data_IF_584708133649
#
_entry.id   IF_584708133649
#
_cell.length_a   1.000
_cell.length_b   1.000
_cell.length_c   1.000
_cell.angle_alpha   90.00
_cell.angle_beta   90.00
_cell.angle_gamma   90.00
#
_symmetry.space_group_name_H-M   'P 1'
#
loop_
_entity.id
_entity.type
_entity.pdbx_description
1 polymer ?
#
# COMPACT_ATOMS: atom_id res chain seq x y z
N UNK A 1 32.52 14.67 -11.21
CA UNK A 1 32.92 15.06 -9.92
C UNK A 1 32.58 14.03 -9.39
N UNK A 2 31.94 13.51 -8.90
CA UNK A 2 31.51 12.74 -7.59
C UNK A 2 31.66 10.97 -8.87
N UNK A 3 30.82 11.13 -10.02
CA UNK A 3 31.29 10.27 -10.47
C UNK A 3 32.60 9.70 -11.21
N UNK A 4 33.48 10.40 -11.20
CA UNK A 4 35.07 10.33 -11.42
C UNK A 4 35.74 9.67 -10.35
N UNK A 5 35.32 9.17 -8.64
CA UNK A 5 36.18 8.82 -8.07
C UNK A 5 36.25 7.62 -8.23
N UNK A 6 37.03 6.96 -8.24
CA UNK A 6 37.15 5.53 -8.42
C UNK A 6 36.31 4.65 -7.08
N UNK A 7 36.06 4.93 -5.80
CA UNK A 7 35.13 4.36 -5.38
C UNK A 7 33.45 4.72 -5.22
N UNK A 8 33.68 5.63 -6.34
CA UNK A 8 31.81 5.26 -6.50
C UNK A 8 31.38 5.19 -8.15
N UNK A 9 30.96 4.29 -8.06
CA UNK A 9 30.43 3.12 -8.92
C UNK A 9 29.12 4.47 -9.37
N UNK A 10 28.07 5.05 -9.02
CA UNK A 10 27.31 5.72 -9.36
C UNK A 10 26.87 6.88 -8.12
N UNK A 11 26.99 8.49 -9.26
CA UNK A 11 26.20 9.09 -7.90
C UNK A 11 24.94 9.49 -9.11
N UNK A 12 24.01 10.45 -8.27
CA UNK A 12 22.52 10.99 -8.68
C UNK A 12 22.86 12.11 -7.54
N UNK A 13 22.99 13.37 -8.30
CA UNK A 13 22.11 14.56 -7.32
C UNK A 13 20.92 15.03 -8.14
N UNK A 14 20.36 15.33 -6.91
CA UNK A 14 19.14 15.66 -6.63
C UNK A 14 19.31 17.13 -6.57
N UNK A 15 18.55 18.40 -6.93
CA UNK A 15 18.20 19.35 -6.63
C UNK A 15 17.21 19.00 -5.64
N UNK A 16 16.93 19.72 -4.52
CA UNK A 16 15.81 19.78 -3.73
C UNK A 16 15.48 21.09 -3.07
N UNK A 17 14.52 21.67 -3.34
CA UNK A 17 13.71 23.04 -3.28
C UNK A 17 12.80 24.04 -3.90
N UNK A 18 11.85 24.48 -3.24
CA UNK A 18 11.04 24.95 -4.17
C UNK A 18 11.07 26.75 -4.24
N UNK A 19 12.41 27.64 -4.15
CA UNK A 19 12.80 28.59 -3.71
C UNK A 19 14.18 28.74 -4.43
N UNK A 20 14.91 29.51 -5.03
CA UNK A 20 16.27 29.66 -5.34
C UNK A 20 16.76 29.81 -3.57
N UNK A 21 16.35 30.00 -2.70
CA UNK A 21 16.79 30.45 -1.44
C UNK A 21 16.67 29.17 -0.35
N UNK A 22 16.03 28.32 -0.74
CA UNK A 22 15.30 26.81 -0.06
C UNK A 22 16.56 25.55 -0.51
N UNK A 23 17.15 26.17 -2.65
CA UNK A 23 17.38 24.71 -2.99
C UNK A 23 18.77 24.62 -2.36
N UNK A 24 18.41 23.18 -2.20
CA UNK A 24 20.35 22.10 -2.05
C UNK A 24 20.17 21.16 -2.74
N UNK A 25 21.09 20.35 -2.60
CA UNK A 25 21.63 19.59 -3.37
C UNK A 25 21.83 18.20 -2.57
N UNK A 26 21.26 17.46 -2.85
CA UNK A 26 21.47 16.01 -2.03
C UNK A 26 21.98 15.03 -3.19
N UNK A 27 22.82 14.40 -2.56
CA UNK A 27 23.83 13.23 -3.50
C UNK A 27 23.55 11.93 -3.05
N UNK A 28 23.26 11.39 -3.97
CA UNK A 28 22.61 9.81 -3.65
C UNK A 28 24.15 9.08 -4.34
N UNK A 29 24.82 8.24 -3.78
CA UNK A 29 25.92 7.48 -4.18
C UNK A 29 25.91 6.02 -4.06
N UNK A 30 26.08 5.77 -5.09
CA UNK A 30 26.52 3.91 -4.76
C UNK A 30 27.90 4.14 -5.02
N UNK A 31 28.44 2.87 -3.59
CA UNK A 31 29.88 2.97 -3.91
C UNK A 31 30.23 1.37 -4.95
N UNK A 32 31.58 1.86 -5.46
CA UNK A 32 32.13 0.57 -5.99
C UNK A 32 32.27 -0.16 -5.35
N UNK A 33 31.21 -1.33 -5.40
CA UNK A 33 31.45 -2.55 -4.43
C UNK A 33 32.78 -3.40 -5.60
N UNK A 34 33.77 -3.32 -4.98
CA UNK A 34 34.50 -4.27 -4.91
C UNK A 34 34.11 -5.54 -5.22
N UNK A 35 34.33 -6.79 -5.83
CA UNK A 35 34.57 -7.75 -5.75
C UNK A 35 35.69 -8.20 -4.81
N UNK A 36 35.23 -7.68 -3.38
CA UNK A 36 36.15 -8.65 -2.64
C UNK A 36 36.24 -9.98 -2.45
N UNK A 37 37.60 -10.06 -2.86
CA UNK A 37 37.56 -11.87 -2.95
C UNK A 37 37.20 -12.06 -1.57
N UNK A 38 35.85 -12.80 -0.83
CA UNK A 38 35.63 -12.51 0.13
C UNK A 38 36.37 -13.43 0.98
N UNK A 39 36.69 -12.48 2.05
CA UNK A 39 37.11 -12.57 3.39
C UNK A 39 36.20 -13.91 4.31
N UNK A 40 36.71 -15.31 4.32
CA UNK A 40 35.72 -16.10 4.92
C UNK A 40 35.07 -15.66 6.67
N UNK A 41 36.00 -14.46 6.75
CA UNK A 41 35.69 -14.10 8.13
C UNK A 41 34.64 -13.23 8.12
N UNK A 42 34.33 -12.25 7.04
CA UNK A 42 33.39 -11.04 6.89
C UNK A 42 32.14 -12.16 6.82
N UNK A 43 31.71 -13.29 5.47
CA UNK A 43 30.54 -14.06 5.13
C UNK A 43 30.12 -14.72 6.68
N UNK A 44 30.91 -14.84 7.60
CA UNK A 44 30.70 -15.54 8.88
C UNK A 44 29.78 -14.34 9.42
N UNK A 45 30.57 -13.23 10.03
CA UNK A 45 29.68 -12.30 10.50
C UNK A 45 28.55 -11.70 9.68
N UNK A 46 28.35 -11.67 8.50
CA UNK A 46 27.20 -11.00 7.80
C UNK A 46 26.00 -11.72 8.18
N UNK A 47 26.41 -13.50 8.26
CA UNK A 47 25.68 -14.42 8.32
C UNK A 47 25.20 -14.50 9.82
N UNK A 48 25.98 -14.42 10.43
CA UNK A 48 26.13 -14.50 12.41
C UNK A 48 24.91 -12.94 12.51
N UNK A 49 25.42 -12.21 11.87
CA UNK A 49 24.36 -10.63 11.82
C UNK A 49 22.59 -10.46 11.31
N UNK A 50 22.68 -10.98 10.49
CA UNK A 50 21.73 -11.40 9.64
C UNK A 50 21.15 -12.61 10.09
N UNK A 51 21.86 -13.87 10.81
CA UNK A 51 21.00 -14.59 12.11
C UNK A 51 20.23 -13.85 13.67
N UNK A 52 21.28 -13.32 14.14
CA UNK A 52 20.94 -12.32 15.04
C UNK A 52 19.70 -11.44 14.98
N UNK A 53 20.03 -10.92 13.74
CA UNK A 53 18.73 -10.04 13.72
C UNK A 53 17.44 -10.71 13.23
N UNK A 54 17.72 -11.60 12.74
CA UNK A 54 16.17 -12.26 12.02
C UNK A 54 15.47 -13.19 13.38
N UNK A 55 16.43 -13.81 14.87
CA UNK A 55 16.29 -14.04 15.70
C UNK A 55 15.12 -13.26 16.48
N UNK A 56 16.40 -12.18 16.63
CA UNK A 56 15.69 -10.89 17.53
C UNK A 56 14.52 -10.59 17.13
N UNK A 57 14.09 -10.12 15.79
CA UNK A 57 12.59 -10.23 15.58
C UNK A 57 11.89 -11.34 15.83
N UNK A 58 12.46 -12.29 15.09
CA UNK A 58 11.38 -13.65 15.76
C UNK A 58 11.02 -14.16 17.17
N UNK A 59 11.77 -13.78 18.51
CA UNK A 59 11.72 -13.47 19.96
C UNK A 59 10.70 -12.69 20.14
N UNK A 60 10.75 -11.34 19.31
CA UNK A 60 9.93 -10.28 20.03
C UNK A 60 8.55 -9.92 19.06
N UNK A 61 8.25 -10.59 18.32
CA UNK A 61 7.05 -10.60 17.46
C UNK A 61 6.20 -11.74 17.59
N UNK A 62 4.99 -11.49 17.90
CA UNK A 62 3.97 -13.06 18.22
C UNK A 62 3.79 -13.15 16.41
N UNK A 63 4.24 -14.00 15.44
CA UNK A 63 3.93 -14.34 14.14
C UNK A 63 2.81 -14.34 13.84
N UNK A 64 1.78 -15.36 15.20
CA UNK A 64 0.18 -15.47 14.77
C UNK A 64 -0.52 -13.80 14.96
N UNK A 65 -0.32 -13.28 15.93
CA UNK A 65 -0.97 -12.06 16.02
C UNK A 65 -0.44 -11.13 15.05
N UNK A 66 0.54 -11.06 14.34
CA UNK A 66 0.92 -10.31 12.95
C UNK A 66 0.14 -10.71 11.72
N UNK A 67 0.16 -12.37 11.74
CA UNK A 67 -0.53 -12.70 10.74
C UNK A 67 -1.93 -12.78 10.96
N UNK A 68 -2.77 -12.23 12.55
CA UNK A 68 -4.03 -11.62 12.10
C UNK A 68 -3.87 -10.25 12.03
N UNK A 69 -3.25 -9.49 12.01
CA UNK A 69 -3.37 -8.42 12.00
C UNK A 69 -3.30 -7.82 10.82
N UNK A 70 -2.24 -8.55 9.55
CA UNK A 70 -2.23 -7.82 8.20
C UNK A 70 -3.62 -8.80 7.54
N UNK A 71 -3.81 -10.16 8.01
CA UNK A 71 -4.87 -10.62 7.40
C UNK A 71 -6.45 -9.48 7.86
N UNK A 72 -6.25 -9.00 8.98
CA UNK A 72 -7.18 -8.03 8.99
C UNK A 72 -7.36 -6.76 8.36
N UNK A 73 -6.31 -6.05 7.84
CA UNK A 73 -5.67 -4.93 7.70
C UNK A 73 -6.22 -5.18 6.04
N UNK A 74 -5.80 -6.13 5.34
CA UNK A 74 -6.35 -6.64 3.94
C UNK A 74 -8.13 -6.44 3.69
N UNK A 75 -8.95 -7.38 4.85
CA UNK A 75 -10.27 -7.18 5.40
C UNK A 75 -10.83 -5.73 4.99
N UNK A 76 -10.36 -5.09 6.25
CA UNK A 76 -11.09 -3.84 6.33
C UNK A 76 -10.98 -2.84 4.98
N UNK A 77 -9.32 -2.74 4.39
CA UNK A 77 -9.47 -2.11 2.95
C UNK A 77 -9.98 -2.51 1.89
N UNK A 78 -10.47 -3.70 1.21
CA UNK A 78 -11.12 -4.43 0.78
C UNK A 78 -12.69 -4.03 0.67
N UNK A 79 -13.11 -3.87 2.02
CA UNK A 79 -14.69 -3.83 2.37
C UNK A 79 -14.49 -2.24 2.23
N UNK A 80 -13.70 -1.91 2.22
CA UNK A 80 -14.00 0.12 1.98
C UNK A 80 -14.26 0.68 0.61
N UNK A 81 -12.99 -0.16 -0.04
CA UNK A 81 -12.56 -0.10 -1.37
C UNK A 81 -14.54 -0.85 -2.16
N UNK A 82 -14.52 -1.67 -1.39
CA UNK A 82 -15.87 -2.16 -2.63
C UNK A 82 -16.86 -1.69 -1.79
N UNK A 83 -17.30 -1.26 -0.71
CA UNK A 83 -18.45 -0.14 -0.23
C UNK A 83 -17.84 1.09 -0.99
N UNK A 84 -16.83 1.71 -1.07
CA UNK A 84 -16.72 2.80 -2.29
C UNK A 84 -17.51 2.63 -3.91
N UNK A 85 -17.30 1.80 -4.04
CA UNK A 85 -18.22 1.11 -5.80
C UNK A 85 -19.65 0.87 -5.29
N UNK A 86 -20.32 0.52 -4.15
CA UNK A 86 -21.50 0.00 -3.69
C UNK A 86 -22.36 1.32 -3.16
N UNK A 87 -21.98 2.62 -2.79
CA UNK A 87 -22.67 3.68 -2.74
C UNK A 87 -22.42 4.21 -4.04
N UNK A 88 -22.04 3.95 -5.09
CA UNK A 88 -22.18 4.47 -6.15
C UNK A 88 -23.54 3.63 -7.21
N UNK A 89 -24.16 2.90 -6.43
CA UNK A 89 -24.86 1.96 -6.65
C UNK A 89 -24.10 0.75 -7.95
N UNK A 90 -22.94 0.67 -7.78
CA UNK A 90 -21.92 -0.49 -8.50
C UNK A 90 -22.16 -1.64 -7.48
N UNK A 91 -21.73 -2.43 -8.07
CA UNK A 91 -21.92 -4.23 -7.29
C UNK A 91 -23.34 -4.07 -6.03
N UNK A 92 -24.12 -3.13 -6.22
CA UNK A 92 -25.24 -3.35 -5.05
C UNK A 92 -26.78 -3.97 -5.43
N UNK A 93 -27.02 -4.10 -6.74
CA UNK A 93 -27.66 -5.58 -7.46
C UNK A 93 -26.78 -6.71 -7.95
N UNK A 94 -26.65 -7.86 -7.31
CA UNK A 94 -26.36 -9.00 -7.71
C UNK A 94 -26.41 -9.28 -8.94
N UNK A 95 -27.42 -8.81 -9.65
CA UNK A 95 -27.59 -9.53 -10.80
C UNK A 95 -27.09 -8.63 -12.25
N UNK A 96 -26.78 -7.61 -11.98
CA UNK A 96 -25.99 -6.89 -12.96
C UNK A 96 -24.48 -6.81 -12.61
N UNK A 97 -24.05 -6.92 -13.79
CA UNK A 97 -22.46 -7.35 -13.96
C UNK A 97 -22.11 -5.84 -14.92
N UNK A 98 -20.94 -5.36 -14.78
CA UNK A 98 -20.37 -3.93 -14.85
C UNK A 98 -19.04 -4.24 -15.91
N UNK A 99 -19.12 -3.49 -16.82
CA UNK A 99 -17.75 -3.90 -17.59
C UNK A 99 -16.66 -2.20 -17.49
N UNK A 100 -15.20 -2.06 -16.83
CA UNK A 100 -14.60 -1.20 -16.70
C UNK A 100 -14.98 0.16 -17.43
N UNK A 101 -15.36 0.28 -18.56
CA UNK A 101 -15.76 1.58 -18.84
C UNK A 101 -17.19 2.12 -18.19
N UNK A 102 -18.05 1.51 -17.77
CA UNK A 102 -19.08 1.71 -16.95
C UNK A 102 -18.73 2.25 -15.55
N UNK A 103 -17.84 1.30 -15.56
CA UNK A 103 -17.21 1.97 -13.60
C UNK A 103 -16.41 3.08 -13.73
N UNK A 104 -15.76 3.22 -14.85
CA UNK A 104 -15.25 4.89 -15.01
C UNK A 104 -16.03 5.95 -14.91
N UNK A 105 -17.40 5.39 -15.97
CA UNK A 105 -18.45 6.56 -16.33
C UNK A 105 -19.13 7.22 -15.00
N UNK A 106 -19.43 5.39 -14.12
CA UNK A 106 -20.69 5.73 -13.05
C UNK A 106 -19.85 6.76 -11.54
N UNK A 107 -18.61 6.51 -11.17
CA UNK A 107 -17.84 6.39 -10.69
C UNK A 107 -16.97 8.20 -11.14
N UNK A 108 -17.34 8.38 -12.24
CA UNK A 108 -16.24 9.98 -12.73
C UNK A 108 -15.16 9.45 -12.28
N UNK A 109 -14.14 8.25 -12.88
CA UNK A 109 -12.53 8.31 -12.72
C UNK A 109 -11.86 8.53 -13.68
N UNK A 110 -10.96 9.55 -13.48
CA UNK A 110 -10.09 10.59 -14.39
C UNK A 110 -9.18 9.19 -14.90
N UNK A 111 -8.65 9.26 -16.17
CA UNK A 111 -7.92 8.71 -17.02
C UNK A 111 -6.53 8.31 -15.90
N UNK A 112 -5.63 9.37 -15.41
CA UNK A 112 -4.92 8.70 -14.29
C UNK A 112 -4.92 7.91 -13.34
N UNK A 113 -6.29 7.59 -13.26
CA UNK A 113 -6.51 6.71 -11.83
C UNK A 113 -6.90 5.11 -12.54
N UNK A 114 -6.63 5.14 -13.93
CA UNK A 114 -7.58 3.93 -14.30
C UNK A 114 -6.72 2.79 -13.92
N UNK A 115 -5.09 2.91 -13.77
CA UNK A 115 -4.74 1.71 -13.31
C UNK A 115 -4.64 1.19 -11.96
N UNK A 116 -4.89 2.54 -10.88
CA UNK A 116 -5.51 2.40 -9.94
C UNK A 116 -6.56 1.26 -9.46
N UNK A 117 -7.67 1.74 -9.96
CA UNK A 117 -8.94 1.02 -10.27
C UNK A 117 -8.63 -0.08 -10.64
N UNK A 118 -8.64 -0.06 -11.85
CA UNK A 118 -7.93 -2.02 -12.22
C UNK A 118 -7.59 -2.57 -10.88
N UNK A 119 -6.54 -2.30 -10.50
CA UNK A 119 -6.04 -3.21 -9.57
C UNK A 119 -6.45 -3.07 -8.34
N UNK A 120 -7.72 -1.89 -7.80
CA UNK A 120 -8.55 -1.90 -7.00
C UNK A 120 -9.77 -3.43 -7.42
N UNK A 121 -10.01 -3.03 -8.66
CA UNK A 121 -10.97 -4.22 -9.04
C UNK A 121 -10.29 -6.06 -8.95
N UNK A 122 -9.12 -6.21 -9.15
CA UNK A 122 -8.85 -7.25 -9.28
C UNK A 122 -8.27 -7.68 -7.46
N UNK A 123 -8.15 -6.43 -7.02
CA UNK A 123 -7.87 -7.22 -5.20
C UNK A 123 -8.86 -7.72 -5.14
N UNK A 124 -10.45 -6.60 -5.11
CA UNK A 124 -11.61 -7.70 -5.03
C UNK A 124 -11.93 -8.78 -5.39
N UNK A 125 -11.21 -9.64 -6.95
CA UNK A 125 -11.39 -10.97 -7.48
C UNK A 125 -10.82 -11.38 -6.76
N UNK A 126 -9.70 -11.34 -6.37
CA UNK A 126 -8.37 -12.00 -5.41
C UNK A 126 -9.60 -12.62 -3.79
N UNK A 127 -10.16 -11.70 -3.59
CA UNK A 127 -10.88 -11.90 -2.69
C UNK A 127 -11.59 -12.48 -2.63
N UNK A 128 -12.87 -12.87 -3.63
CA UNK A 128 -13.84 -12.95 -3.69
C UNK A 128 -14.69 -12.33 -3.89
N UNK A 129 -14.71 -11.01 -3.05
CA UNK A 129 -15.97 -10.28 -3.44
C UNK A 129 -16.64 -9.79 -4.23
N UNK A 130 -16.03 -9.81 -5.46
CA UNK A 130 -16.53 -10.05 -6.65
C UNK A 130 -16.10 -10.74 -7.51
N UNK A 131 -16.72 -11.26 -8.94
CA UNK A 131 -16.20 -12.01 -9.76
C UNK A 131 -16.12 -11.06 -11.20
N UNK A 132 -15.23 -11.64 -11.96
CA UNK A 132 -14.80 -11.19 -13.37
C UNK A 132 -14.84 -12.33 -14.65
N UNK A 133 -15.89 -11.90 -15.12
CA UNK A 133 -15.95 -12.91 -16.57
C UNK A 133 -16.25 -12.07 -17.87
N UNK A 134 -15.42 -12.69 -18.99
CA UNK A 134 -15.78 -11.84 -20.48
C UNK A 134 -15.62 -10.41 -20.02
N UNK A 135 -14.36 -9.52 -18.87
CA UNK A 135 -13.90 -8.72 -18.62
C UNK A 135 -15.58 -7.63 -18.35
N UNK A 136 -16.83 -8.50 -17.35
CA UNK A 136 -17.29 -7.93 -16.83
C UNK A 136 -17.32 -8.12 -15.10
N UNK A 137 -17.32 -7.50 -14.55
CA UNK A 137 -17.21 -7.70 -13.03
C UNK A 137 -18.53 -7.43 -12.21
N UNK A 138 -18.32 -8.49 -11.38
CA UNK A 138 -20.05 -8.61 -10.75
C UNK A 138 -20.05 -9.13 -9.32
N UNK A 139 -20.65 -8.50 -8.54
CA UNK A 139 -20.65 -8.86 -7.17
C UNK A 139 -20.65 -10.38 -6.51
N UNK A 140 -20.02 -11.16 -5.80
CA UNK A 140 -20.27 -12.51 -5.30
C UNK A 140 -21.27 -12.50 -4.41
N UNK A 141 -21.46 -13.87 -4.30
CA UNK A 141 -22.82 -13.99 -3.52
C UNK A 141 -22.30 -14.50 -1.91
N UNK A 142 -21.10 -14.15 -1.95
CA UNK A 142 -20.62 -14.08 -0.65
C UNK A 142 -20.62 -12.23 -0.19
N UNK A 143 -20.76 -11.29 -1.00
CA UNK A 143 -20.25 -9.56 -0.69
C UNK A 143 -21.83 -9.54 -0.23
N UNK A 144 -22.19 -10.12 1.01
CA UNK A 144 -23.25 -9.56 1.58
C UNK A 144 -22.42 -8.41 2.61
N UNK A 145 -23.11 -7.63 2.74
CA UNK A 145 -22.88 -6.44 3.79
C UNK A 145 -21.56 -6.58 4.87
N UNK A 146 -20.29 -6.16 3.83
CA UNK A 146 -19.15 -5.84 4.60
C UNK A 146 -19.17 -4.95 5.63
N UNK A 147 -19.86 -4.92 7.15
CA UNK A 147 -19.89 -4.15 7.45
C UNK A 147 -18.83 -3.41 7.94
N UNK A 148 -18.38 -2.15 7.42
CA UNK A 148 -16.92 -1.72 7.00
C UNK A 148 -16.55 -1.45 8.69
N UNK A 149 -17.41 -0.54 9.80
CA UNK A 149 -17.60 0.07 10.95
C UNK A 149 -16.72 -1.22 11.73
N UNK A 150 -17.94 -2.42 11.70
CA UNK A 150 -17.42 -3.43 12.69
C UNK A 150 -16.27 -3.86 12.25
N UNK A 151 -15.58 -3.90 10.96
CA UNK A 151 -13.97 -4.75 10.45
C UNK A 151 -13.28 -3.97 11.58
N UNK A 152 -13.20 -2.61 11.05
CA UNK A 152 -12.51 -1.45 11.67
C UNK A 152 -12.57 -1.27 13.22
N UNK A 153 -13.72 -1.66 13.59
CA UNK A 153 -13.65 -2.11 15.34
C UNK A 153 -12.75 -3.14 15.37
N UNK A 154 -12.94 -4.51 15.16
CA UNK A 154 -12.04 -5.25 15.33
C UNK A 154 -10.67 -5.02 14.98
N UNK A 155 -10.33 -4.79 13.76
CA UNK A 155 -8.88 -4.29 13.63
C UNK A 155 -8.16 -4.11 14.74
N UNK A 156 -8.68 -2.25 14.79
CA UNK A 156 -7.98 -1.60 16.33
C UNK A 156 -7.86 -2.50 17.92
N UNK A 157 -9.18 -3.41 18.14
CA UNK A 157 -9.02 -4.12 18.98
C UNK A 157 -7.71 -5.42 18.71
N UNK A 158 -7.29 -5.70 17.65
CA UNK A 158 -6.11 -6.42 17.24
C UNK A 158 -4.97 -5.37 17.12
N UNK A 159 -4.95 -4.14 16.58
CA UNK A 159 -3.66 -3.35 17.10
C UNK A 159 -3.27 -3.04 18.47
N UNK A 160 -4.71 -3.06 19.34
CA UNK A 160 -4.10 -2.79 21.07
C UNK A 160 -3.43 -3.57 21.27
N UNK A 161 -3.65 -4.74 21.01
CA UNK A 161 -3.02 -5.83 21.43
C UNK A 161 -1.85 -5.74 20.58
N UNK A 162 -1.22 -5.86 19.02
CA UNK A 162 -0.47 -6.13 18.44
C UNK A 162 0.44 -5.18 18.68
N UNK A 163 0.21 -3.50 18.87
CA UNK A 163 0.85 -2.41 19.64
C UNK A 163 1.98 -2.37 18.18
N UNK A 164 1.99 -2.38 17.09
CA UNK A 164 2.83 -2.17 16.12
C UNK A 164 2.98 -0.35 15.25
N UNK A 165 1.88 -0.06 15.65
CA UNK A 165 1.76 1.61 14.89
C UNK A 165 0.64 1.67 14.99
N UNK A 166 -0.04 2.39 16.24
CA UNK A 166 -1.11 3.19 16.13
C UNK A 166 -1.11 4.24 14.39
N UNK A 167 -0.20 4.93 14.69
CA UNK A 167 -0.14 5.76 13.55
C UNK A 167 -0.74 5.62 12.55
N UNK A 168 -0.13 4.05 11.93
CA UNK A 168 -0.19 3.30 10.63
C UNK A 168 -1.50 2.84 10.63
N UNK A 169 -1.98 2.40 11.53
CA UNK A 169 -3.68 1.99 11.33
C UNK A 169 -4.57 3.50 11.27
N UNK A 170 -4.23 4.28 12.10
CA UNK A 170 -4.89 6.26 11.88
C UNK A 170 -4.94 6.77 10.67
N UNK A 171 -4.01 6.28 9.97
CA UNK A 171 -3.35 6.87 8.58
C UNK A 171 -4.53 5.81 7.41
N UNK A 172 -4.08 4.41 7.73
CA UNK A 172 -5.24 3.57 6.86
C UNK A 172 -6.42 3.78 7.35
N UNK A 173 -6.91 3.97 8.24
CA UNK A 173 -8.28 4.89 8.55
C UNK A 173 -8.72 5.99 8.13
N UNK A 174 -7.69 6.69 8.09
CA UNK A 174 -8.05 8.82 6.92
C UNK A 174 -8.07 8.16 5.78
N UNK A 175 -7.03 7.40 4.98
CA UNK A 175 -6.87 7.02 3.61
C UNK A 175 -8.17 6.46 3.13
N UNK A 176 -8.75 5.65 4.41
CA UNK A 176 -10.27 4.88 3.72
C UNK A 176 -11.25 5.61 3.36
N UNK A 177 -11.54 6.67 4.68
CA UNK A 177 -12.29 7.55 4.36
C UNK A 177 -12.67 8.51 3.57
N UNK A 178 -11.20 8.81 3.17
CA UNK A 178 -11.32 9.45 1.76
C UNK A 178 -11.13 8.82 0.29
N UNK A 179 -11.14 7.50 0.04
CA UNK A 179 -11.20 6.51 -0.67
C UNK A 179 -12.52 6.83 -1.89
N UNK A 180 -13.66 7.49 -1.19
CA UNK A 180 -14.86 8.12 -2.83
C UNK A 180 -14.32 9.44 -3.30
N UNK A 181 -13.31 10.30 -2.63
CA UNK A 181 -12.94 11.52 -3.06
C UNK A 181 -11.30 11.30 -4.28
N UNK A 182 -10.65 10.35 -3.22
CA UNK A 182 -9.25 10.03 -4.04
C UNK A 182 -9.84 9.00 -5.05
N UNK A 183 -10.77 8.34 -5.73
CA UNK A 183 -10.55 7.53 -7.07
C UNK A 183 -11.62 8.66 -7.94
N UNK A 184 -12.35 9.74 -7.53
CA UNK A 184 -12.47 11.32 -8.55
C UNK A 184 -11.60 12.12 -8.44
N UNK A 185 -10.17 11.66 -7.88
CA UNK A 185 -9.36 12.63 -8.19
C UNK A 185 -9.43 14.02 -7.96
N UNK A 186 -10.62 14.29 -6.34
CA UNK A 186 -10.38 15.65 -5.75
C UNK A 186 -9.75 15.51 -4.94
N UNK A 187 -9.15 14.78 -4.41
CA UNK A 187 -7.67 14.47 -3.38
C UNK A 187 -6.94 13.54 -3.94
N UNK A 188 -5.39 14.24 -3.16
CA UNK A 188 -3.76 14.08 -3.96
C UNK A 188 -3.76 12.78 -2.90
N UNK A 189 -3.34 11.55 -2.88
CA UNK A 189 -3.17 10.50 -1.99
C UNK A 189 -1.83 11.15 -1.28
N UNK A 190 -1.24 11.59 -2.00
CA UNK A 190 0.68 12.03 -1.55
C UNK A 190 -0.09 13.55 -0.35
N UNK A 191 -1.19 14.26 -0.18
CA UNK A 191 -1.61 14.93 0.84
C UNK A 191 -1.45 13.97 2.08
N UNK A 192 -2.19 12.95 2.11
CA UNK A 192 -2.80 12.12 2.65
C UNK A 192 -1.39 11.62 3.83
N UNK A 193 -0.25 11.19 3.20
CA UNK A 193 1.14 10.64 3.50
C UNK A 193 2.00 11.89 3.58
N UNK A 194 1.60 13.28 3.22
CA UNK A 194 2.92 14.76 3.51
C UNK A 194 1.37 15.76 3.61
N UNK A 195 1.03 15.54 4.93
CA UNK A 195 -0.12 16.67 5.44
C UNK A 195 0.58 18.19 5.52
N UNK A 196 1.89 18.10 5.19
CA UNK A 196 2.88 19.30 5.50
C UNK A 196 3.34 19.93 4.43
N UNK A 197 3.32 18.82 3.25
CA UNK A 197 4.24 19.04 1.53
C UNK A 197 6.24 18.91 1.92
#
# INVERSE_FOLDING_TARGET
VLNEHPLIERAVALALGESPEDLHIDAVISPVRKKTVASPALDDKEEYLLKSIKQYYEEQMDQDLLEKWIKKSEEVVSADIYNTFRKRGIFSDKSKAFNFEQIVEMMSIPEKLHKLTKRWLQVLVNEGIITCEANAYKASEISTDLGSEKLWKEFFEIEDDFQYSKEFVDYLKESSDLLPELIQGKEDPLNILFPKG
#
